data_IF_803260457127
#
_entry.id   IF_803260457127
#
_cell.length_a   1.000
_cell.length_b   1.000
_cell.length_c   1.000
_cell.angle_alpha   90.00
_cell.angle_beta   90.00
_cell.angle_gamma   90.00
#
_symmetry.space_group_name_H-M   'P 1'
#
loop_
_entity.id
_entity.type
_entity.pdbx_description
1 polymer ?
#
# COMPACT_ATOMS: atom_id res chain seq x y z
N UNK A 1 13.26 6.18 3.13
CA UNK A 1 12.96 7.05 1.96
C UNK A 1 12.46 6.00 1.15
N UNK A 2 13.52 4.55 0.69
CA UNK A 2 12.79 3.65 0.16
C UNK A 2 11.66 3.30 0.15
N UNK A 3 11.20 2.63 1.28
CA UNK A 3 9.51 2.35 1.96
C UNK A 3 8.54 3.42 1.76
N UNK A 4 8.97 4.39 1.92
CA UNK A 4 8.06 5.93 1.73
C UNK A 4 7.65 6.03 0.13
N UNK A 5 8.71 5.81 -0.93
CA UNK A 5 8.76 5.55 -2.42
C UNK A 5 7.53 4.59 -2.82
N UNK A 6 8.04 3.20 -1.92
CA UNK A 6 7.22 1.86 -2.73
C UNK A 6 6.11 2.34 -1.94
N UNK A 7 5.34 2.78 -0.97
CA UNK A 7 3.94 3.01 -0.69
C UNK A 7 3.16 4.53 -1.68
N UNK A 8 4.13 5.75 -2.28
CA UNK A 8 3.35 6.38 -3.19
C UNK A 8 3.41 5.67 -4.26
N UNK A 9 4.42 4.80 -5.18
CA UNK A 9 4.03 3.88 -5.95
C UNK A 9 2.71 2.81 -6.07
N UNK A 10 2.41 2.05 -5.03
CA UNK A 10 1.22 1.44 -4.70
C UNK A 10 0.07 2.13 -4.31
N UNK A 11 -0.12 3.49 -4.03
CA UNK A 11 -1.06 4.06 -4.15
C UNK A 11 -1.51 4.45 -5.29
N UNK A 12 -0.48 5.14 -6.02
CA UNK A 12 -0.75 5.31 -7.32
C UNK A 12 -1.20 4.44 -8.25
N UNK A 13 -0.53 3.03 -7.99
CA UNK A 13 -1.07 2.04 -9.35
C UNK A 13 -2.37 1.53 -8.56
N UNK A 14 -2.71 1.82 -7.24
CA UNK A 14 -4.03 1.19 -6.73
C UNK A 14 -5.18 1.59 -7.04
N UNK A 15 -4.94 3.48 -7.42
CA UNK A 15 -5.86 4.52 -8.19
C UNK A 15 -6.06 4.55 -9.81
N UNK A 16 -5.34 4.06 -10.42
CA UNK A 16 -5.07 4.35 -11.82
C UNK A 16 -6.03 2.43 -11.91
N UNK A 17 -5.80 1.23 -11.20
CA UNK A 17 -6.33 0.01 -10.94
C UNK A 17 -7.59 -0.01 -10.71
N UNK A 18 -7.89 1.27 -10.05
CA UNK A 18 -9.29 1.18 -9.54
C UNK A 18 -10.45 1.97 -10.66
N UNK A 19 -9.78 3.30 -11.18
CA UNK A 19 -10.33 3.73 -12.06
C UNK A 19 -10.24 2.54 -13.69
N UNK A 20 -9.19 2.13 -14.01
CA UNK A 20 -9.00 0.99 -14.95
C UNK A 20 -10.24 -0.33 -15.27
N UNK A 21 -10.51 -0.68 -13.51
CA UNK A 21 -11.80 -1.34 -13.50
C UNK A 21 -13.44 -0.29 -13.49
N UNK A 22 -13.31 0.64 -13.21
CA UNK A 22 -14.87 0.92 -13.81
C UNK A 22 -14.82 1.36 -15.09
N UNK A 23 -13.72 2.05 -15.83
CA UNK A 23 -13.78 1.88 -17.09
C UNK A 23 -13.99 0.15 -18.10
N UNK A 24 -13.97 -0.50 -17.29
CA UNK A 24 -14.18 -1.84 -17.56
C UNK A 24 -15.79 -2.00 -17.69
N UNK A 25 -16.37 -1.76 -16.47
CA UNK A 25 -17.63 -1.76 -16.18
C UNK A 25 -19.05 -0.93 -16.84
N UNK A 26 -18.02 0.66 -17.40
CA UNK A 26 -19.05 1.68 -18.30
C UNK A 26 -18.05 2.00 -19.44
N UNK A 27 -18.22 1.34 -20.45
CA UNK A 27 -17.06 1.02 -21.51
C UNK A 27 -17.22 2.73 -22.50
N UNK A 28 -18.02 4.02 -21.98
CA UNK A 28 -18.50 4.58 -22.48
C UNK A 28 -18.62 5.82 -21.53
N UNK A 29 -17.74 5.81 -20.30
CA UNK A 29 -17.39 6.47 -19.57
C UNK A 29 -16.11 7.52 -20.26
N UNK A 30 -16.42 9.10 -20.79
CA UNK A 30 -14.86 9.68 -21.19
C UNK A 30 -14.59 10.25 -20.03
N UNK A 31 -13.40 9.57 -19.14
CA UNK A 31 -13.18 10.53 -17.91
C UNK A 31 -12.57 12.09 -18.41
N UNK A 32 -13.20 12.50 -17.72
CA UNK A 32 -12.96 14.16 -17.91
C UNK A 32 -10.84 13.93 -17.29
N UNK A 33 -10.82 15.43 -18.28
CA UNK A 33 -9.12 15.74 -17.30
C UNK A 33 -8.84 15.96 -16.11
N UNK A 34 -10.77 16.26 -15.68
CA UNK A 34 -10.36 16.77 -14.06
C UNK A 34 -10.45 16.17 -12.78
N UNK A 35 -11.68 14.77 -13.64
CA UNK A 35 -11.48 13.13 -12.32
C UNK A 35 -10.49 12.80 -12.03
N UNK A 36 -9.08 12.75 -13.67
CA UNK A 36 -8.20 11.92 -13.55
C UNK A 36 -7.00 12.87 -12.54
N UNK A 37 -7.46 14.12 -12.66
CA UNK A 37 -6.41 14.75 -11.46
C UNK A 37 -6.92 14.88 -10.09
N UNK A 38 -7.94 14.54 -9.97
CA UNK A 38 -8.71 14.57 -8.46
C UNK A 38 -8.09 13.17 -8.02
N UNK A 39 -8.54 12.06 -8.72
CA UNK A 39 -8.09 10.59 -8.27
C UNK A 39 -6.89 10.66 -8.06
N UNK A 40 -5.74 11.30 -8.95
CA UNK A 40 -4.59 11.28 -8.43
C UNK A 40 -3.93 12.07 -7.17
N UNK A 41 -4.98 13.40 -6.76
CA UNK A 41 -4.57 13.88 -5.48
C UNK A 41 -5.20 12.84 -4.23
N UNK A 42 -6.07 12.71 -4.44
CA UNK A 42 -6.44 11.54 -3.50
C UNK A 42 -5.79 10.18 -3.27
N UNK A 43 -4.78 9.68 -4.69
CA UNK A 43 -3.89 8.73 -4.31
C UNK A 43 -2.83 9.05 -4.26
N UNK A 44 -1.88 10.82 -4.47
CA UNK A 44 -1.08 11.32 -3.35
C UNK A 44 -1.37 11.10 -1.86
N UNK A 45 -2.39 11.93 -1.60
CA UNK A 45 -2.89 11.98 -0.20
C UNK A 45 -2.74 10.51 0.71
N UNK A 46 -3.48 9.48 -0.05
CA UNK A 46 -3.46 8.54 0.56
C UNK A 46 -1.74 7.30 0.87
N UNK A 47 -0.96 8.03 -0.47
CA UNK A 47 0.27 8.13 -0.30
C UNK A 47 1.27 8.58 0.73
N UNK A 48 1.03 9.36 1.16
CA UNK A 48 1.62 10.04 2.26
C UNK A 48 0.82 9.63 3.82
N UNK A 49 -0.24 9.33 3.67
CA UNK A 49 -0.89 8.95 5.14
C UNK A 49 -0.40 7.61 5.02
N UNK A 50 -0.09 6.78 4.66
CA UNK A 50 0.47 5.22 4.45
C UNK A 50 1.76 5.52 4.71
N UNK A 51 2.80 6.40 4.22
CA UNK A 51 4.00 6.41 3.78
C UNK A 51 4.69 7.42 5.45
N UNK A 52 3.60 8.25 6.18
CA UNK A 52 3.69 8.46 7.29
C UNK A 52 3.45 7.21 8.14
N UNK A 53 2.62 6.06 8.23
CA UNK A 53 2.08 5.19 8.90
C UNK A 53 3.24 3.98 8.77
N UNK A 54 4.08 4.41 7.95
CA UNK A 54 5.37 3.30 8.06
C UNK A 54 6.28 3.69 9.06
N UNK A 55 6.07 4.73 9.43
CA UNK A 55 6.88 5.23 10.59
C UNK A 55 7.00 4.31 11.79
N UNK A 56 5.77 3.34 12.25
CA UNK A 56 5.14 3.00 13.39
C UNK A 56 6.27 1.68 13.18
N UNK A 57 6.33 1.48 12.40
CA UNK A 57 7.82 0.31 12.30
C UNK A 57 8.98 0.64 13.15
N UNK A 58 9.03 2.03 13.07
CA UNK A 58 10.66 2.27 14.04
C UNK A 58 10.36 2.26 15.06
N UNK A 59 8.87 1.93 15.88
CA UNK A 59 8.58 2.03 17.44
C UNK A 59 9.51 0.84 18.00
N UNK A 60 10.39 0.43 18.67
CA UNK A 60 11.01 -0.69 18.87
C UNK A 60 10.71 -1.66 20.01
N UNK A 61 9.55 -1.28 20.40
CA UNK A 61 8.83 -1.39 21.45
C UNK A 61 8.10 -2.67 21.68
N UNK A 62 7.53 -2.78 20.50
CA UNK A 62 5.84 -3.23 20.14
C UNK A 62 6.58 -4.87 18.93
N UNK A 63 5.55 -6.17 19.22
CA UNK A 63 6.07 -7.17 18.90
C UNK A 63 5.89 -7.01 17.12
N UNK A 64 6.33 -7.34 16.37
CA UNK A 64 6.39 -7.13 14.76
C UNK A 64 4.38 -7.50 14.54
N UNK A 65 3.77 -8.50 14.78
CA UNK A 65 2.93 -9.08 14.50
C UNK A 65 1.65 -7.72 15.07
N UNK A 66 1.68 -7.24 16.35
CA UNK A 66 0.82 -5.96 16.61
C UNK A 66 0.79 -5.05 15.63
N UNK A 67 2.24 -4.33 15.24
CA UNK A 67 2.75 -3.26 14.93
C UNK A 67 2.25 -3.10 13.51
N UNK A 68 2.39 -4.59 12.53
CA UNK A 68 1.91 -5.34 11.65
C UNK A 68 -0.19 -5.01 11.64
N UNK A 69 -0.32 -5.22 12.45
CA UNK A 69 -2.30 -4.78 12.61
C UNK A 69 -2.53 -3.53 12.80
N UNK A 70 -1.69 -2.87 13.67
CA UNK A 70 -1.93 -1.51 13.38
C UNK A 70 -1.48 -0.84 12.41
N UNK A 71 -0.72 -1.07 11.72
CA UNK A 71 -0.36 -0.37 10.62
C UNK A 71 -1.48 -0.81 9.47
N UNK A 72 -1.79 -2.05 9.12
CA UNK A 72 -2.87 -2.49 8.46
C UNK A 72 -4.43 -1.66 8.64
N UNK A 73 -4.51 -1.66 10.32
CA UNK A 73 -5.57 -0.74 10.56
C UNK A 73 -6.02 0.14 9.68
N UNK A 74 -4.37 1.01 10.37
CA UNK A 74 -4.61 2.51 9.50
C UNK A 74 -4.71 2.74 7.84
N UNK A 75 -3.82 1.44 7.38
CA UNK A 75 -4.08 1.70 5.85
C UNK A 75 -5.80 1.60 4.95
N UNK A 76 -6.19 0.47 6.06
CA UNK A 76 -7.48 0.63 5.55
C UNK A 76 -8.75 1.75 6.23
N UNK A 77 -8.16 2.00 7.27
CA UNK A 77 -9.02 3.32 7.36
C UNK A 77 -8.83 4.63 6.33
N UNK A 78 -7.46 4.84 6.59
CA UNK A 78 -7.01 5.95 5.21
C UNK A 78 -7.94 5.62 3.99
N UNK A 79 -7.96 4.32 3.53
CA UNK A 79 -8.16 3.94 2.12
C UNK A 79 -10.19 4.19 2.26
N UNK A 80 -10.57 3.86 3.12
CA UNK A 80 -11.63 4.27 3.44
C UNK A 80 -12.20 5.48 3.08
N UNK A 81 -11.46 6.31 4.25
CA UNK A 81 -11.50 7.93 4.40
C UNK A 81 -11.26 8.27 3.07
N UNK A 82 -10.12 8.26 2.28
CA UNK A 82 -9.91 8.82 0.65
C UNK A 82 -11.45 8.00 0.11
N UNK A 83 -11.45 7.05 -0.29
CA UNK A 83 -12.89 6.44 -1.01
C UNK A 83 -13.94 6.79 -0.72
N UNK A 84 -14.33 7.77 0.42
CA UNK A 84 -15.60 8.39 0.85
C UNK A 84 -15.73 9.71 0.10
N UNK A 85 -14.31 10.53 -0.20
CA UNK A 85 -13.63 11.94 -1.28
C UNK A 85 -13.71 11.36 -2.50
N UNK A 86 -13.53 10.44 -3.19
CA UNK A 86 -13.44 9.87 -4.24
C UNK A 86 -14.24 8.97 -4.99
N UNK A 87 -15.58 8.63 -3.81
CA UNK A 87 -16.67 7.63 -4.17
C UNK A 87 -15.80 6.49 -4.56
N UNK A 88 -15.40 6.21 -4.53
CA UNK A 88 -15.14 4.66 -4.44
C UNK A 88 -15.83 3.46 -4.52
N UNK A 89 -16.90 3.61 -3.31
CA UNK A 89 -17.94 2.89 -2.85
C UNK A 89 -19.25 3.57 -2.52
N UNK A 90 -20.36 2.89 -2.93
CA UNK A 90 -21.32 3.68 -2.61
C UNK A 90 -22.10 2.88 -0.98
N UNK A 91 -22.63 4.00 -0.66
CA UNK A 91 -22.99 3.41 1.08
C UNK A 91 -24.53 2.85 0.88
N UNK A 92 -24.77 3.28 -0.42
CA UNK A 92 -26.27 2.55 -1.00
C UNK A 92 -25.82 0.70 -1.31
N UNK A 93 -24.95 0.76 -1.07
CA UNK A 93 -24.67 -1.14 -2.24
C UNK A 93 -23.48 -1.35 -0.92
N UNK A 94 -23.73 -2.15 0.21
CA UNK A 94 -22.93 -2.81 1.14
C UNK A 94 -22.04 -3.32 0.31
N UNK A 95 -22.52 -4.25 -0.67
CA UNK A 95 -21.31 -4.94 -1.56
C UNK A 95 -20.64 -4.53 -2.17
N UNK A 96 -20.48 -2.77 -2.54
CA UNK A 96 -18.66 -2.58 -3.28
C UNK A 96 -18.05 -1.63 -1.94
N UNK A 97 -18.16 -1.74 -0.76
CA UNK A 97 -17.63 -1.30 0.63
C UNK A 97 -16.54 -2.86 0.45
N UNK A 98 -17.61 -3.88 0.88
CA UNK A 98 -16.61 -5.01 0.76
C UNK A 98 -15.53 -5.66 -0.36
N UNK A 99 -16.32 -5.03 -1.15
CA UNK A 99 -15.23 -5.71 -3.09
C UNK A 99 -14.00 -4.62 -2.42
N UNK A 100 -14.23 -2.62 -1.91
CA UNK A 100 -12.80 -2.03 -1.85
C UNK A 100 -11.93 -2.83 -0.45
N UNK A 101 -12.61 -3.26 0.65
CA UNK A 101 -12.12 -3.59 1.74
C UNK A 101 -11.18 -5.12 1.13
N UNK A 102 -11.88 -6.20 0.15
CA UNK A 102 -10.94 -7.12 -0.31
C UNK A 102 -9.76 -6.76 -1.24
N UNK A 103 -9.96 -6.23 -2.38
CA UNK A 103 -9.27 -5.35 -2.77
C UNK A 103 -7.92 -4.71 -2.11
N UNK A 104 -8.15 -3.59 -1.05
CA UNK A 104 -7.54 -3.06 -0.62
C UNK A 104 -6.11 -4.15 0.45
N UNK A 105 -7.21 -5.73 1.45
CA UNK A 105 -6.51 -6.55 1.75
C UNK A 105 -5.85 -7.11 0.96
N UNK A 106 -5.97 -7.55 -0.76
CA UNK A 106 -5.01 -8.33 -1.66
C UNK A 106 -4.16 -7.72 -1.61
N UNK A 107 -4.25 -6.16 -2.21
CA UNK A 107 -3.14 -5.37 -2.31
C UNK A 107 -1.93 -5.47 -1.28
N UNK A 108 -2.47 -5.05 -0.01
CA UNK A 108 -2.01 -5.37 1.25
C UNK A 108 -0.74 -6.41 1.46
N UNK A 109 -1.18 -7.49 1.11
CA UNK A 109 -0.73 -8.87 1.59
C UNK A 109 0.15 -9.12 0.45
N UNK A 110 -0.13 -8.53 -0.97
CA UNK A 110 1.05 -8.73 -1.44
C UNK A 110 2.00 -7.86 -1.83
N UNK A 111 2.15 -6.49 -1.37
CA UNK A 111 3.11 -5.64 -0.89
C UNK A 111 4.04 -5.86 0.24
N UNK A 112 3.03 -6.60 1.06
CA UNK A 112 3.95 -7.49 2.15
C UNK A 112 4.81 -8.47 2.38
N UNK A 113 4.52 -9.13 1.15
CA UNK A 113 5.04 -10.87 0.88
C UNK A 113 5.98 -9.95 -0.46
N UNK A 114 6.01 -9.36 -0.74
CA UNK A 114 7.29 -8.71 -1.72
C UNK A 114 8.37 -7.74 -0.98
N UNK A 115 7.93 -7.07 0.12
CA UNK A 115 8.75 -6.47 0.83
C UNK A 115 9.32 -7.34 1.74
N UNK A 116 8.93 -8.88 2.34
CA UNK A 116 9.70 -10.14 3.09
C UNK A 116 10.32 -10.27 2.91
N UNK A 117 9.86 -10.81 1.03
CA UNK A 117 10.94 -11.12 -0.11
C UNK A 117 12.09 -10.76 -0.27
N UNK A 118 12.11 -9.55 0.12
CA UNK A 118 13.59 -8.04 -0.45
C UNK A 118 14.02 -8.00 0.88
N UNK A 119 13.61 -8.51 1.87
CA UNK A 119 13.92 -7.69 3.09
C UNK A 119 15.02 -9.50 3.69
N UNK A 120 14.45 -10.76 3.40
CA UNK A 120 14.99 -11.86 3.78
C UNK A 120 16.62 -12.38 2.72
N UNK A 121 16.20 -11.34 1.46
CA UNK A 121 17.10 -11.58 0.67
C UNK A 121 18.37 -10.51 1.14
N UNK A 122 17.99 -9.31 1.77
CA UNK A 122 18.87 -8.14 2.63
C UNK A 122 19.81 -8.96 3.35
N UNK A 123 19.29 -9.42 4.44
CA UNK A 123 19.69 -10.11 5.34
C UNK A 123 20.06 -11.90 4.94
N UNK A 124 20.26 -12.29 4.02
CA UNK A 124 21.05 -13.23 3.69
C UNK A 124 22.69 -12.59 2.91
N UNK A 125 22.44 -11.97 2.31
CA UNK A 125 23.64 -10.99 1.89
C UNK A 125 24.38 -10.39 2.60
N UNK A 126 23.82 -9.75 3.86
CA UNK A 126 24.21 -9.33 4.83
C UNK A 126 25.03 -10.28 5.67
N UNK A 127 24.57 -11.34 5.92
CA UNK A 127 24.92 -12.94 6.26
C UNK A 127 26.15 -13.08 5.97
N UNK A 128 26.19 -13.70 4.62
CA UNK A 128 27.34 -13.84 3.34
C UNK A 128 28.27 -12.67 3.77
N UNK A 129 28.11 -11.43 3.82
CA UNK A 129 29.35 -10.56 3.52
C UNK A 129 29.97 -10.80 5.22
N UNK A 130 29.47 -10.77 6.30
CA UNK A 130 29.77 -11.34 7.77
C UNK A 130 30.53 -12.79 7.98
N UNK A 131 30.19 -13.53 7.23
CA UNK A 131 30.86 -15.01 6.80
C UNK A 131 32.13 -15.02 6.13
N UNK A 132 31.97 -14.11 5.17
CA UNK A 132 33.30 -14.16 4.26
C UNK A 132 34.25 -13.11 4.92
N UNK A 133 34.17 -11.73 5.43
CA UNK A 133 34.58 -11.51 6.15
C UNK A 133 35.52 -11.70 7.69
N UNK A 134 34.77 -12.83 8.15
CA UNK A 134 35.26 -13.79 9.20
C UNK A 134 36.30 -14.32 8.48
N UNK A 135 35.77 -15.14 7.79
CA UNK A 135 36.94 -16.10 7.29
C UNK A 135 38.32 -15.97 6.51
N UNK A 136 38.13 -14.20 6.56
CA UNK A 136 39.74 -14.06 6.06
C UNK A 136 40.53 -13.41 7.23
N UNK A 137 40.11 -13.44 8.55
CA UNK A 137 40.81 -13.62 9.75
C UNK A 137 40.86 -14.57 10.40
N UNK A 138 41.02 -16.02 9.88
CA UNK A 138 41.72 -17.15 10.34
C UNK A 138 42.61 -17.69 9.63
#
# INVERSE_FOLDING_TARGET
MRNFLISCFVSVFTSYFTIALISFREPTALWAGDELIEEFLLALALGLMIGCANNIFKLNQWPYIAVLAVHYIIVVSSAFTIGIFGSWFSMEQPMTIVALFIRITIIYIIVWLFILMTQKKDIKRMNEILQESRGEQE
#
